data_IF_202943447435
#
_entry.id   IF_202943447435
#
_cell.length_a   1.000
_cell.length_b   1.000
_cell.length_c   1.000
_cell.angle_alpha   90.00
_cell.angle_beta   90.00
_cell.angle_gamma   90.00
#
_symmetry.space_group_name_H-M   'P 1'
#
loop_
_entity.id
_entity.type
_entity.pdbx_description
1 polymer ?
#
# COMPACT_ATOMS: atom_id res chain seq x y z
N UNK A 1 10.38 -57.82 10.16
CA UNK A 1 10.97 -56.73 9.79
C UNK A 1 10.94 -55.46 10.26
N UNK A 2 10.93 -55.25 11.41
CA UNK A 2 11.56 -54.31 12.50
C UNK A 2 12.68 -54.17 11.77
N UNK A 3 13.46 -53.06 12.30
CA UNK A 3 13.59 -52.13 13.13
C UNK A 3 13.99 -50.37 12.48
N UNK A 4 13.55 -49.20 13.28
CA UNK A 4 14.18 -48.65 13.52
C UNK A 4 13.26 -47.38 14.32
N UNK A 5 13.22 -47.38 15.53
CA UNK A 5 13.16 -46.10 16.92
C UNK A 5 12.04 -44.80 16.32
N UNK A 6 11.02 -44.88 17.72
CA UNK A 6 10.79 -43.99 17.91
C UNK A 6 12.00 -42.90 18.42
N UNK A 7 11.83 -41.70 18.26
CA UNK A 7 12.98 -41.03 18.92
C UNK A 7 12.48 -40.00 19.67
N UNK A 8 12.49 -40.91 21.14
CA UNK A 8 12.74 -40.37 22.38
C UNK A 8 13.72 -39.11 22.32
N UNK A 9 12.91 -37.95 22.09
CA UNK A 9 14.12 -36.67 22.48
C UNK A 9 14.10 -36.69 23.78
N UNK A 10 15.75 -36.84 24.08
CA UNK A 10 16.05 -36.43 25.39
C UNK A 10 15.27 -34.82 26.37
N UNK A 11 14.22 -34.87 27.23
CA UNK A 11 14.34 -33.81 28.25
C UNK A 11 15.27 -33.37 28.46
N UNK A 12 16.26 -32.25 27.12
CA UNK A 12 17.32 -31.68 27.80
C UNK A 12 17.68 -30.81 26.16
N UNK A 13 17.05 -29.59 26.67
CA UNK A 13 17.51 -28.26 25.45
C UNK A 13 17.21 -28.25 24.19
N UNK A 14 16.38 -28.28 23.17
CA UNK A 14 16.09 -28.30 22.03
C UNK A 14 16.22 -26.30 21.73
N UNK A 15 17.30 -25.85 22.49
CA UNK A 15 17.27 -24.67 22.52
C UNK A 15 18.57 -24.55 21.48
N UNK A 16 19.64 -25.16 21.61
CA UNK A 16 20.81 -24.68 20.88
C UNK A 16 21.09 -25.00 19.49
N UNK A 17 20.33 -26.09 18.62
CA UNK A 17 20.38 -26.41 17.78
C UNK A 17 19.50 -25.43 16.41
N UNK A 18 18.52 -24.77 17.41
CA UNK A 18 17.33 -24.50 16.68
C UNK A 18 18.16 -22.68 16.50
N UNK A 19 19.02 -22.29 17.64
CA UNK A 19 19.01 -20.92 16.92
C UNK A 19 20.48 -20.82 16.35
N UNK A 20 20.92 -22.31 15.92
CA UNK A 20 21.98 -21.99 14.30
C UNK A 20 21.20 -22.00 13.37
N UNK A 21 19.53 -22.15 13.09
CA UNK A 21 19.36 -22.01 11.77
C UNK A 21 18.21 -21.13 11.53
N UNK A 22 18.23 -20.36 12.87
CA UNK A 22 17.45 -18.79 12.22
C UNK A 22 17.75 -17.06 11.49
N UNK A 23 19.47 -17.53 11.10
CA UNK A 23 19.87 -16.53 11.32
C UNK A 23 20.41 -16.23 9.38
N UNK A 24 20.01 -17.05 8.66
CA UNK A 24 20.51 -16.83 7.29
C UNK A 24 19.33 -16.80 6.57
N UNK A 25 18.92 -15.49 6.21
CA UNK A 25 17.94 -14.83 5.05
C UNK A 25 18.18 -13.34 5.19
N UNK A 26 18.31 -12.39 4.25
CA UNK A 26 18.82 -10.78 4.09
C UNK A 26 17.10 -10.33 4.01
N UNK A 27 16.72 -9.87 4.49
CA UNK A 27 15.38 -9.16 3.98
C UNK A 27 15.32 -8.70 2.82
N UNK A 28 14.25 -8.99 2.17
CA UNK A 28 13.87 -8.66 0.91
C UNK A 28 13.03 -7.30 1.09
N UNK A 29 13.03 -6.26 -0.03
CA UNK A 29 12.70 -4.86 -0.27
C UNK A 29 11.80 -4.82 0.59
N UNK A 30 10.45 -5.91 -0.11
CA UNK A 30 9.30 -5.89 0.25
C UNK A 30 8.93 -5.79 1.65
N UNK A 31 9.68 -7.18 2.36
CA UNK A 31 9.48 -7.39 3.68
C UNK A 31 9.84 -6.05 4.87
N UNK A 32 11.07 -5.41 4.47
CA UNK A 32 11.16 -3.76 4.98
C UNK A 32 10.15 -3.09 4.99
N UNK A 33 9.16 -2.97 3.95
CA UNK A 33 8.45 -1.82 3.58
C UNK A 33 6.80 -1.69 4.21
N UNK A 34 6.83 -3.11 4.51
CA UNK A 34 5.63 -3.61 5.24
C UNK A 34 5.11 -4.06 6.38
N UNK A 35 6.70 -4.02 7.33
CA UNK A 35 6.61 -4.78 8.95
C UNK A 35 5.91 -5.72 8.62
N UNK A 36 6.46 -6.73 7.88
CA UNK A 36 6.00 -8.18 7.82
C UNK A 36 6.47 -9.17 8.73
N UNK A 37 5.84 -9.77 9.38
CA UNK A 37 6.21 -10.81 10.82
C UNK A 37 7.06 -12.05 10.37
N UNK A 38 8.15 -11.98 10.83
CA UNK A 38 8.70 -13.77 10.28
C UNK A 38 9.09 -14.10 11.91
N UNK A 39 7.62 -14.54 12.28
CA UNK A 39 7.36 -15.19 13.50
C UNK A 39 7.90 -16.88 12.94
N UNK A 40 8.88 -17.49 14.00
CA UNK A 40 8.82 -18.67 14.43
C UNK A 40 7.92 -19.62 14.86
N UNK A 41 7.86 -20.72 14.74
CA UNK A 41 6.78 -21.46 15.72
C UNK A 41 6.70 -21.57 16.86
N UNK A 42 7.22 -20.35 17.82
CA UNK A 42 7.47 -20.55 18.99
C UNK A 42 7.03 -19.77 19.80
N UNK A 43 6.62 -18.44 18.98
CA UNK A 43 6.16 -17.35 19.34
C UNK A 43 4.79 -16.68 18.41
N UNK A 44 3.48 -17.22 19.00
CA UNK A 44 2.41 -16.88 18.27
C UNK A 44 2.13 -15.49 18.91
N UNK A 45 2.92 -14.40 18.81
CA UNK A 45 2.21 -13.42 19.40
C UNK A 45 1.62 -12.32 18.74
N UNK A 46 0.24 -12.25 18.98
CA UNK A 46 -0.80 -11.74 17.90
C UNK A 46 -0.50 -11.26 16.86
N UNK A 47 -0.72 -12.10 15.70
CA UNK A 47 -0.66 -11.55 13.73
C UNK A 47 -2.00 -10.47 14.23
N UNK A 48 -1.94 -9.47 13.64
CA UNK A 48 -2.76 -8.53 13.16
C UNK A 48 -3.80 -8.52 12.34
N UNK A 49 -3.22 -8.80 11.35
CA UNK A 49 -3.77 -8.73 9.66
C UNK A 49 -3.29 -9.81 8.37
N UNK A 50 -3.88 -11.03 8.54
CA UNK A 50 -3.22 -12.08 7.54
C UNK A 50 -3.89 -11.54 6.20
N UNK A 51 -2.68 -11.90 5.79
CA UNK A 51 -3.10 -11.39 4.07
C UNK A 51 -3.37 -12.94 3.32
N UNK A 52 -4.22 -13.36 2.86
CA UNK A 52 -4.40 -14.12 2.11
C UNK A 52 -4.79 -13.83 0.29
N UNK A 53 -3.91 -14.40 -0.51
CA UNK A 53 -3.94 -14.05 -1.63
C UNK A 53 -3.83 -15.34 -2.47
N UNK A 54 -3.92 -14.96 -4.34
CA UNK A 54 -3.67 -16.14 -5.06
C UNK A 54 -1.63 -16.13 -5.53
N UNK A 55 -0.75 -16.78 -5.24
CA UNK A 55 0.60 -16.94 -5.47
C UNK A 55 0.72 -16.68 -6.62
N UNK A 56 -0.15 -16.76 -7.91
CA UNK A 56 -0.26 -16.13 -9.12
C UNK A 56 -0.63 -14.51 -10.12
N UNK A 57 -1.24 -13.93 -9.12
CA UNK A 57 -1.72 -12.61 -8.94
C UNK A 57 -0.41 -12.42 -8.29
N UNK A 58 -0.17 -10.78 -9.73
CA UNK A 58 0.95 -9.71 -10.10
C UNK A 58 1.21 -9.31 -8.82
N UNK A 59 2.42 -9.19 -8.76
CA UNK A 59 2.84 -8.34 -7.63
C UNK A 59 2.73 -6.71 -7.57
N UNK A 60 2.63 -6.12 -8.29
CA UNK A 60 2.32 -5.07 -8.28
C UNK A 60 0.58 -4.53 -8.05
N UNK A 61 0.25 -5.60 -8.22
CA UNK A 61 -1.40 -5.33 -8.36
C UNK A 61 -1.61 -5.83 -6.44
N UNK A 62 -1.06 -6.99 -5.72
CA UNK A 62 -0.60 -6.35 -4.93
C UNK A 62 -0.14 -5.94 -3.41
N UNK A 63 0.74 -5.56 -4.70
CA UNK A 63 1.41 -3.52 -3.79
C UNK A 63 0.29 -3.05 -3.66
N UNK A 64 -0.32 -2.52 -4.63
CA UNK A 64 -1.37 -1.03 -4.95
C UNK A 64 -1.93 -1.54 -3.48
N UNK A 65 -2.78 -3.15 -3.73
CA UNK A 65 -3.99 -3.01 -2.82
C UNK A 65 -3.69 -3.03 -1.57
N UNK A 66 -2.61 -3.38 -1.53
CA UNK A 66 -2.13 -3.09 0.41
C UNK A 66 -1.77 -1.36 0.48
N UNK A 67 -1.29 -0.96 -0.67
CA UNK A 67 -1.47 0.49 -0.54
C UNK A 67 -3.03 1.28 -0.13
N UNK A 68 -3.72 0.23 -1.04
CA UNK A 68 -5.41 0.61 -0.54
C UNK A 68 -5.20 0.63 0.36
N UNK A 69 -5.48 -0.30 1.40
CA UNK A 69 -5.76 -0.77 2.26
C UNK A 69 -5.08 0.22 3.42
N UNK A 70 -3.77 0.44 3.53
CA UNK A 70 -3.20 1.33 4.60
C UNK A 70 -3.39 2.38 4.42
N UNK A 71 -3.39 3.33 2.82
CA UNK A 71 -2.86 4.60 3.03
C UNK A 71 -4.13 5.16 2.17
N UNK A 72 -5.31 4.79 1.96
CA UNK A 72 -6.63 5.16 1.01
C UNK A 72 -7.07 6.17 2.08
N UNK A 73 -7.25 5.82 3.43
CA UNK A 73 -7.78 6.63 4.55
C UNK A 73 -6.87 7.79 4.76
N UNK A 74 -5.79 7.77 4.27
CA UNK A 74 -5.02 8.92 5.33
C UNK A 74 -4.62 9.69 4.39
N UNK A 75 -4.55 9.11 2.46
CA UNK A 75 -4.27 10.09 1.60
C UNK A 75 -5.61 10.84 1.65
N UNK A 76 -7.02 10.64 1.11
CA UNK A 76 -8.17 11.49 1.30
C UNK A 76 -8.26 12.33 2.61
N UNK A 77 -8.35 11.72 3.96
CA UNK A 77 -7.86 13.50 4.76
C UNK A 77 -6.79 14.17 4.52
N UNK A 78 -5.83 13.88 4.19
CA UNK A 78 -4.64 14.66 3.71
C UNK A 78 -5.40 15.54 2.32
N UNK A 79 -6.03 14.76 1.57
CA UNK A 79 -6.48 15.63 0.19
C UNK A 79 -7.26 16.84 1.01
N UNK A 80 -8.16 15.84 1.71
CA UNK A 80 -9.57 16.44 2.25
C UNK A 80 -9.17 18.15 3.04
N UNK A 81 -7.91 17.86 3.94
CA UNK A 81 -7.84 18.87 4.71
C UNK A 81 -6.60 20.40 3.77
N UNK A 82 -6.32 19.81 2.60
CA UNK A 82 -5.63 20.57 1.91
C UNK A 82 -6.80 21.20 1.40
N UNK A 83 -7.71 21.11 0.71
CA UNK A 83 -8.96 21.71 0.11
C UNK A 83 -10.02 22.73 1.02
N UNK A 84 -9.59 22.39 2.08
CA UNK A 84 -10.19 22.71 3.17
C UNK A 84 -9.57 24.52 3.50
N UNK A 85 -8.21 24.13 3.62
CA UNK A 85 -6.77 25.22 4.10
C UNK A 85 -7.01 26.52 2.30
N UNK A 86 -7.02 25.49 1.15
CA UNK A 86 -7.30 26.44 0.02
C UNK A 86 -8.54 27.20 -0.15
N UNK A 87 -10.00 26.42 0.50
CA UNK A 87 -11.18 27.56 0.39
C UNK A 87 -10.70 28.79 1.65
N UNK A 88 -10.24 28.90 2.44
CA UNK A 88 -9.75 29.75 3.26
C UNK A 88 -8.76 31.08 2.72
N UNK A 89 -7.71 30.23 1.75
CA UNK A 89 -6.74 31.38 1.45
C UNK A 89 -8.13 32.05 0.16
N UNK A 90 -8.76 31.03 -0.31
CA UNK A 90 -9.02 31.77 -1.47
C UNK A 90 -10.48 33.02 -0.88
N UNK A 91 -10.93 32.65 0.02
CA UNK A 91 -11.82 33.80 0.88
C UNK A 91 -10.98 34.99 1.70
N UNK A 92 -9.98 34.58 1.72
CA UNK A 92 -8.56 35.45 2.43
C UNK A 92 -8.49 36.34 1.02
N UNK A 93 -7.63 36.07 0.51
CA UNK A 93 -7.09 36.71 -1.05
C UNK A 93 -7.83 36.78 -2.56
N UNK A 94 -9.36 37.56 -2.41
CA UNK A 94 -9.91 37.36 -3.26
C UNK A 94 -9.79 37.65 -4.61
N UNK A 95 -7.99 38.25 -4.85
CA UNK A 95 -7.08 38.49 -6.12
C UNK A 95 -6.55 37.42 -6.80
N UNK A 96 -6.57 36.50 -6.42
CA UNK A 96 -5.77 35.05 -6.54
C UNK A 96 -6.01 34.97 -8.28
N UNK A 97 -4.48 34.88 -9.11
CA UNK A 97 -4.48 34.93 -10.20
C UNK A 97 -4.96 33.29 -10.23
N UNK A 98 -6.10 32.99 -11.27
CA UNK A 98 -6.56 31.59 -12.19
C UNK A 98 -5.98 30.54 -12.05
N UNK A 99 -4.29 30.94 -12.70
CA UNK A 99 -3.55 30.17 -12.62
C UNK A 99 -3.07 29.34 -11.36
N UNK A 100 -3.07 30.44 -10.23
CA UNK A 100 -2.84 29.77 -9.10
C UNK A 100 -4.08 29.26 -8.20
N UNK A 101 -5.12 29.28 -8.86
CA UNK A 101 -6.27 28.81 -8.05
C UNK A 101 -6.14 27.59 -8.57
N UNK A 102 -6.34 26.84 -9.64
CA UNK A 102 -6.02 25.87 -10.56
C UNK A 102 -4.59 25.16 -9.65
N UNK A 103 -3.44 25.25 -9.32
CA UNK A 103 -2.25 24.71 -8.59
C UNK A 103 -2.69 24.43 -7.28
N UNK A 104 -3.31 25.25 -6.78
CA UNK A 104 -4.01 25.16 -5.16
C UNK A 104 -4.85 23.82 -4.94
N UNK A 105 -5.90 24.44 -6.07
CA UNK A 105 -7.42 23.52 -5.82
C UNK A 105 -7.40 22.00 -6.36
N UNK A 106 -6.10 22.08 -7.30
CA UNK A 106 -6.21 20.52 -8.35
C UNK A 106 -5.02 19.89 -7.97
N UNK A 107 -3.78 20.56 -8.85
CA UNK A 107 -2.47 20.03 -8.57
C UNK A 107 -1.70 19.45 -7.56
N UNK A 108 -1.65 20.12 -6.66
CA UNK A 108 -1.24 20.19 -4.73
C UNK A 108 -2.00 19.33 -4.08
N UNK A 109 -3.28 19.20 -4.09
CA UNK A 109 -3.90 18.17 -3.60
C UNK A 109 -4.14 16.71 -4.70
N UNK A 110 -3.40 16.93 -5.94
CA UNK A 110 -3.68 15.22 -6.36
C UNK A 110 -2.21 14.59 -6.08
N UNK A 111 -1.27 15.69 -6.04
CA UNK A 111 0.20 15.48 -5.60
C UNK A 111 0.10 14.63 -4.35
N UNK A 112 -0.51 15.55 -3.39
CA UNK A 112 -0.27 15.25 -1.83
C UNK A 112 -1.19 13.79 -1.74
N UNK A 113 -2.51 13.90 -2.14
CA UNK A 113 -2.90 12.19 -2.36
C UNK A 113 -2.11 10.92 -2.93
N UNK A 114 -1.27 11.37 -4.28
CA UNK A 114 -0.60 10.38 -4.39
C UNK A 114 0.31 9.70 -3.93
N UNK A 115 1.21 10.77 -2.96
CA UNK A 115 2.73 10.53 -2.01
C UNK A 115 2.31 10.26 -1.16
N UNK A 116 1.19 10.56 0.12
CA UNK A 116 0.59 9.78 0.98
C UNK A 116 -0.08 8.45 0.39
N UNK A 117 -0.91 8.32 -0.56
CA UNK A 117 -1.08 6.42 -0.93
C UNK A 117 0.11 6.00 -1.05
N UNK A 118 0.99 6.36 -2.01
CA UNK A 118 2.46 5.37 -1.69
C UNK A 118 2.92 5.19 -0.94
N UNK A 119 3.48 6.76 0.11
CA UNK A 119 4.18 6.55 1.40
C UNK A 119 3.80 7.06 3.16
N UNK A 120 2.19 7.28 2.55
CA UNK A 120 1.48 7.16 3.79
C UNK A 120 2.24 6.28 5.33
N UNK A 121 2.05 4.97 5.06
CA UNK A 121 2.97 4.26 5.86
C UNK A 121 4.72 3.95 6.25
N UNK A 122 5.11 5.09 5.59
CA UNK A 122 6.28 5.67 6.40
C UNK A 122 6.61 6.92 6.51
N UNK A 123 5.58 7.56 6.39
CA UNK A 123 4.88 8.95 6.94
C UNK A 123 4.56 8.94 8.64
N UNK A 124 3.86 8.03 8.44
CA UNK A 124 3.66 7.11 10.22
C UNK A 124 4.95 6.48 11.09
N UNK A 125 6.26 6.28 10.18
CA UNK A 125 7.54 6.00 11.12
C UNK A 125 7.29 4.52 11.08
N UNK A 126 6.04 4.33 10.69
CA UNK A 126 5.96 2.39 11.10
C UNK A 126 5.09 2.13 12.63
N UNK A 127 5.30 3.04 13.55
CA UNK A 127 4.67 3.16 15.07
C UNK A 127 3.24 2.78 15.19
N UNK A 128 2.42 3.48 13.67
CA UNK A 128 0.65 3.03 13.94
C UNK A 128 0.63 1.89 12.76
N UNK A 129 1.44 1.72 12.15
CA UNK A 129 1.09 0.45 10.86
C UNK A 129 0.48 -0.69 11.41
N UNK A 130 -0.02 -1.94 10.59
CA UNK A 130 -0.49 -3.30 11.74
C UNK A 130 0.70 -4.17 11.39
N UNK A 131 0.58 -4.88 11.92
CA UNK A 131 1.46 -6.26 11.43
C UNK A 131 0.92 -7.14 10.31
N UNK A 132 1.73 -7.41 9.25
CA UNK A 132 1.43 -8.42 8.46
C UNK A 132 1.52 -9.69 8.36
N UNK A 133 0.86 -10.82 8.53
CA UNK A 133 1.39 -11.81 8.06
C UNK A 133 1.36 -12.68 6.50
N UNK A 134 1.88 -13.06 5.48
CA UNK A 134 2.02 -13.49 4.71
C UNK A 134 2.31 -14.80 4.25
N UNK A 135 1.65 -15.81 3.61
CA UNK A 135 2.29 -16.97 3.26
C UNK A 135 3.63 -17.31 2.95
N UNK A 136 3.69 -17.10 1.72
CA UNK A 136 5.24 -16.59 0.64
C UNK A 136 6.23 -15.84 1.48
N UNK A 137 6.05 -15.42 2.45
CA UNK A 137 7.44 -14.90 3.16
C UNK A 137 7.34 -14.83 4.97
N UNK A 138 6.83 -15.52 5.50
CA UNK A 138 6.49 -16.32 7.03
C UNK A 138 6.70 -17.73 6.82
N UNK A 139 6.43 -18.63 5.34
CA UNK A 139 7.30 -19.90 5.61
C UNK A 139 8.34 -20.06 4.87
N UNK A 140 9.14 -20.57 5.23
CA UNK A 140 10.49 -21.20 4.76
C UNK A 140 10.18 -21.86 3.24
N UNK A 141 10.74 -21.10 2.19
CA UNK A 141 10.09 -21.97 0.72
C UNK A 141 11.17 -22.76 0.69
N UNK A 142 12.28 -22.85 0.85
CA UNK A 142 13.50 -23.67 0.61
C UNK A 142 13.79 -24.81 1.43
N UNK A 143 13.46 -24.97 2.71
CA UNK A 143 13.99 -26.00 3.17
C UNK A 143 12.60 -26.98 3.83
N UNK A 144 12.86 -28.28 3.00
CA UNK A 144 11.39 -28.99 2.97
C UNK A 144 10.85 -29.28 4.73
N UNK A 145 11.55 -29.30 5.34
CA UNK A 145 10.93 -29.74 7.16
C UNK A 145 10.71 -28.29 7.34
N UNK A 146 11.07 -27.47 7.44
CA UNK A 146 10.79 -25.99 8.20
C UNK A 146 9.85 -25.82 7.42
N UNK A 147 9.76 -25.86 6.18
CA UNK A 147 8.41 -25.65 5.12
C UNK A 147 7.14 -26.40 5.47
N UNK A 148 7.09 -27.86 5.56
CA UNK A 148 6.17 -28.42 6.25
C UNK A 148 5.58 -27.90 7.44
N UNK A 149 6.50 -28.06 8.45
CA UNK A 149 6.08 -27.49 9.69
C UNK A 149 5.50 -26.09 9.43
N UNK A 150 5.99 -24.84 8.54
CA UNK A 150 5.18 -24.03 8.66
C UNK A 150 3.84 -23.91 8.00
N UNK A 151 3.68 -25.11 7.17
CA UNK A 151 2.75 -25.07 6.60
C UNK A 151 1.81 -26.17 7.93
N UNK A 152 2.08 -26.81 8.54
CA UNK A 152 1.03 -27.13 9.42
C UNK A 152 0.86 -26.55 10.78
N UNK A 153 1.35 -25.55 10.81
CA UNK A 153 1.04 -24.11 11.44
C UNK A 153 0.14 -23.27 10.76
N UNK A 154 -0.42 -23.34 10.05
CA UNK A 154 -0.84 -21.92 9.26
C UNK A 154 -2.38 -21.54 9.81
N UNK A 155 -3.09 -22.80 10.11
CA UNK A 155 -4.66 -22.88 10.38
C UNK A 155 -4.64 -21.70 11.76
N UNK A 156 -3.27 -22.23 12.67
CA UNK A 156 -2.64 -21.33 14.26
C UNK A 156 -3.18 -19.94 13.47
N UNK A 157 -2.34 -19.75 12.92
CA UNK A 157 -1.79 -18.52 12.40
C UNK A 157 -3.61 -17.38 11.60
N UNK A 158 -3.71 -18.31 10.47
CA UNK A 158 -5.03 -17.70 10.29
C UNK A 158 -6.41 -17.33 11.58
N UNK A 159 -6.33 -18.39 12.18
CA UNK A 159 -6.85 -18.43 14.01
C UNK A 159 -6.96 -17.82 14.79
N UNK A 160 -5.34 -17.40 14.82
CA UNK A 160 -4.99 -16.20 16.02
C UNK A 160 -5.04 -15.13 15.06
N UNK A 161 -5.03 -14.58 13.95
CA UNK A 161 -4.87 -13.07 13.39
C UNK A 161 -6.56 -12.75 13.35
N UNK A 162 -6.31 -10.74 14.13
CA UNK A 162 -7.26 -10.38 14.48
C UNK A 162 -8.03 -9.86 13.27
N UNK A 163 -7.99 -9.73 12.04
CA UNK A 163 -8.39 -9.95 10.55
C UNK A 163 -7.70 -9.86 9.76
N UNK A 164 -8.48 -10.44 8.54
CA UNK A 164 -7.98 -11.50 7.44
C UNK A 164 -8.13 -10.32 5.94
N UNK A 165 -7.00 -10.06 5.28
CA UNK A 165 -7.12 -8.81 4.07
C UNK A 165 -7.14 -10.09 3.05
N UNK A 166 -8.53 -10.33 2.31
CA UNK A 166 -8.34 -10.95 1.06
C UNK A 166 -7.98 -10.57 -0.31
N UNK A 167 -6.75 -10.57 -0.81
CA UNK A 167 -6.78 -9.96 -2.18
C UNK A 167 -6.81 -10.89 -3.33
N UNK A 168 -8.38 -10.94 -3.45
CA UNK A 168 -8.74 -11.72 -4.61
C UNK A 168 -8.50 -11.14 -5.97
N UNK A 169 -8.16 -12.11 -7.09
CA UNK A 169 -8.00 -11.85 -8.42
C UNK A 169 -9.07 -13.06 -8.94
N UNK A 170 -9.13 -13.49 -10.22
CA UNK A 170 -9.91 -14.95 -10.72
C UNK A 170 -9.80 -16.35 -10.32
N UNK A 171 -8.56 -16.51 -10.14
CA UNK A 171 -8.07 -17.51 -9.69
C UNK A 171 -8.01 -17.66 -7.93
N UNK A 172 -8.70 -16.72 -6.99
CA UNK A 172 -8.47 -16.73 -5.64
C UNK A 172 -9.46 -17.71 -5.26
N UNK A 173 -10.93 -18.00 -5.73
CA UNK A 173 -11.78 -19.29 -5.32
C UNK A 173 -11.81 -20.67 -6.05
N UNK A 174 -10.40 -20.64 -6.84
CA UNK A 174 -10.09 -21.96 -7.58
C UNK A 174 -9.10 -22.77 -6.39
N UNK A 175 -8.35 -21.65 -5.63
CA UNK A 175 -7.47 -22.09 -4.77
C UNK A 175 -7.80 -22.98 -3.83
N UNK A 176 -7.63 -24.28 -3.44
CA UNK A 176 -8.28 -24.93 -2.17
C UNK A 176 -7.31 -24.43 -1.02
N UNK A 177 -6.31 -23.64 -1.15
CA UNK A 177 -5.46 -23.09 0.13
C UNK A 177 -6.19 -21.66 0.91
N UNK A 178 -6.36 -21.20 -0.49
CA UNK A 178 -7.29 -19.89 -0.05
C UNK A 178 -8.26 -19.83 0.48
N UNK A 179 -9.17 -21.07 -0.23
CA UNK A 179 -10.56 -21.38 0.49
C UNK A 179 -10.64 -21.93 1.52
N UNK A 180 -9.48 -22.66 1.93
CA UNK A 180 -9.10 -23.34 3.48
C UNK A 180 -9.02 -22.13 4.47
N UNK A 181 -7.78 -21.28 4.19
CA UNK A 181 -7.56 -19.98 4.86
C UNK A 181 -8.62 -19.36 5.55
N UNK A 182 -9.74 -18.52 3.68
CA UNK A 182 -11.10 -18.57 4.43
C UNK A 182 -12.06 -18.94 4.84
N UNK A 183 -12.39 -20.45 5.21
CA UNK A 183 -13.15 -20.94 5.89
C UNK A 183 -12.75 -20.95 7.55
N UNK A 184 -11.03 -21.33 7.62
CA UNK A 184 -10.85 -21.21 9.16
C UNK A 184 -10.89 -19.98 9.50
N UNK A 185 -10.72 -18.82 9.09
CA UNK A 185 -10.93 -17.47 9.66
C UNK A 185 -12.32 -17.14 9.79
N UNK A 186 -13.49 -17.62 9.08
CA UNK A 186 -14.33 -16.72 9.15
C UNK A 186 -14.70 -17.53 10.21
N UNK A 187 -15.20 -18.98 10.07
CA UNK A 187 -15.15 -19.99 11.74
C UNK A 187 -14.85 -19.41 12.67
N UNK A 188 -13.43 -18.68 12.65
CA UNK A 188 -12.77 -18.00 14.21
C UNK A 188 -13.48 -17.08 14.71
N UNK A 189 -13.61 -16.47 13.33
CA UNK A 189 -14.03 -14.64 13.78
C UNK A 189 -15.32 -14.33 13.03
N UNK A 190 -15.74 -15.06 12.19
CA UNK A 190 -17.12 -14.24 11.37
C UNK A 190 -16.34 -13.11 9.95
N UNK A 191 -17.33 -12.66 10.07
CA UNK A 191 -17.72 -12.20 8.44
C UNK A 191 -17.03 -10.01 9.08
N UNK A 192 -16.92 -10.23 9.98
CA UNK A 192 -16.90 -8.61 10.30
C UNK A 192 -15.18 -8.02 10.15
N UNK A 193 -14.29 -9.06 10.98
CA UNK A 193 -12.69 -8.66 10.59
C UNK A 193 -12.66 -9.55 9.09
N UNK A 194 -13.19 -9.70 8.39
CA UNK A 194 -12.38 -9.77 7.16
C UNK A 194 -12.60 -8.76 5.95
N UNK A 195 -11.50 -8.43 5.38
CA UNK A 195 -11.93 -7.65 3.80
C UNK A 195 -11.30 -8.17 2.99
N UNK A 196 -12.46 -7.72 2.54
CA UNK A 196 -12.57 -8.69 0.68
C UNK A 196 -12.09 -7.48 0.19
N UNK A 197 -10.87 -7.25 -0.71
CA UNK A 197 -10.46 -6.09 -1.58
C UNK A 197 -9.34 -7.27 -3.15
N UNK A 198 -10.66 -6.51 -4.07
CA UNK A 198 -10.17 -6.71 -5.51
C UNK A 198 -8.92 -6.10 -5.58
N UNK A 199 -7.96 -7.15 -6.84
CA UNK A 199 -6.85 -6.59 -7.10
C UNK A 199 -7.19 -4.92 -8.45
N UNK A 200 -8.30 -5.64 -8.91
CA UNK A 200 -8.48 -4.55 -10.12
C UNK A 200 -8.78 -2.99 -9.31
N UNK A 201 -9.30 -3.01 -8.56
CA UNK A 201 -9.97 -1.69 -8.07
C UNK A 201 -8.73 -0.78 -7.75
N UNK A 202 -7.74 -1.06 -7.14
CA UNK A 202 -6.89 -0.07 -7.11
C UNK A 202 -5.73 0.81 -8.56
N UNK A 203 -5.98 -0.24 -9.04
CA UNK A 203 -5.65 0.28 -10.66
C UNK A 203 -6.37 0.89 -11.46
N UNK A 204 -7.80 0.71 -10.98
CA UNK A 204 -9.08 1.22 -11.76
C UNK A 204 -9.09 2.71 -11.07
N UNK A 205 -9.23 2.72 -9.80
CA UNK A 205 -8.91 3.80 -8.88
C UNK A 205 -7.99 4.84 -9.36
N UNK A 206 -6.73 4.56 -9.29
CA UNK A 206 -5.58 5.46 -10.22
C UNK A 206 -5.69 5.64 -11.62
N UNK A 207 -6.15 4.98 -11.98
CA UNK A 207 -6.51 5.60 -13.70
C UNK A 207 -7.71 6.21 -13.89
N UNK A 208 -8.72 6.00 -12.92
CA UNK A 208 -9.75 7.03 -13.12
C UNK A 208 -9.42 8.37 -12.80
N UNK A 209 -8.56 8.83 -11.26
CA UNK A 209 -8.18 10.26 -10.87
C UNK A 209 -7.38 10.88 -11.92
N UNK A 210 -6.36 9.46 -12.82
CA UNK A 210 -5.01 10.50 -13.33
C UNK A 210 -5.77 11.09 -15.11
N UNK A 211 -7.25 9.97 -14.78
CA UNK A 211 -7.66 10.32 -16.13
C UNK A 211 -8.42 11.81 -15.82
N UNK A 212 -9.27 11.90 -14.75
CA UNK A 212 -9.96 13.76 -13.73
C UNK A 212 -9.05 14.47 -14.43
N UNK A 213 -8.03 14.05 -13.60
CA UNK A 213 -6.86 15.15 -13.37
C UNK A 213 -6.71 15.71 -14.71
N UNK A 214 -6.01 14.89 -15.76
CA UNK A 214 -6.12 15.48 -17.08
C UNK A 214 -6.61 15.94 -17.92
N UNK A 215 -8.50 15.39 -17.98
CA UNK A 215 -9.26 16.00 -18.25
C UNK A 215 -9.72 17.58 -17.54
N UNK A 216 -9.41 17.43 -16.42
CA UNK A 216 -9.79 18.73 -15.62
C UNK A 216 -8.23 19.88 -16.20
N UNK A 217 -7.43 19.59 -16.49
CA UNK A 217 -6.02 20.32 -17.08
C UNK A 217 -6.56 20.68 -18.43
N UNK A 218 -6.78 19.66 -19.36
CA UNK A 218 -7.40 20.22 -20.37
C UNK A 218 -8.41 21.19 -20.76
N UNK A 219 -9.65 21.03 -20.03
CA UNK A 219 -10.27 21.81 -19.79
C UNK A 219 -10.16 23.23 -19.57
N UNK A 220 -8.68 23.43 -18.66
CA UNK A 220 -8.62 24.57 -17.93
C UNK A 220 -7.64 25.27 -19.38
N UNK A 221 -7.11 24.78 -20.00
CA UNK A 221 -5.79 25.21 -21.10
C UNK A 221 -6.80 25.39 -22.01
N UNK A 222 -8.29 24.86 -22.28
CA UNK A 222 -8.87 25.59 -23.57
C UNK A 222 -9.61 26.56 -23.21
N UNK A 223 -10.35 26.70 -21.84
CA UNK A 223 -10.97 27.65 -21.48
C UNK A 223 -10.02 29.37 -21.58
N UNK A 224 -8.33 28.70 -21.31
CA UNK A 224 -7.54 30.18 -21.63
C UNK A 224 -6.88 30.16 -22.98
N UNK A 225 -7.21 29.04 -23.86
CA UNK A 225 -7.15 29.45 -24.98
C UNK A 225 -8.51 30.39 -25.99
N UNK A 226 -9.36 30.03 -25.40
CA UNK A 226 -10.71 30.62 -25.66
C UNK A 226 -11.02 31.50 -25.31
N UNK A 227 -10.59 32.51 -24.63
CA UNK A 227 -10.53 33.72 -23.93
C UNK A 227 -9.28 34.60 -24.69
N UNK A 228 -9.40 35.25 -25.95
CA UNK A 228 -9.10 35.96 -27.24
C UNK A 228 -8.19 37.46 -25.99
N UNK A 229 -8.64 37.88 -24.86
CA UNK A 229 -8.18 38.57 -23.70
C UNK A 229 -7.31 38.02 -22.94
N UNK A 230 -7.12 36.75 -22.22
CA UNK A 230 -5.88 36.17 -21.80
C UNK A 230 -4.79 35.64 -22.57
N UNK A 231 -4.61 35.30 -23.75
CA UNK A 231 -3.51 34.96 -24.98
C UNK A 231 -2.97 36.64 -24.99
N UNK A 232 -3.62 37.65 -25.40
CA UNK A 232 -2.35 38.93 -25.14
C UNK A 232 -2.07 39.19 -23.91
N UNK A 233 -2.46 39.08 -22.60
CA UNK A 233 -1.82 39.82 -21.34
C UNK A 233 -0.89 37.99 -20.95
N UNK A 234 -1.14 36.61 -21.38
CA UNK A 234 0.21 35.75 -21.38
C UNK A 234 1.30 36.16 -22.16
N UNK A 235 0.85 36.74 -23.58
CA UNK A 235 2.17 37.27 -24.33
C UNK A 235 3.04 38.12 -23.71
N UNK A 236 2.12 39.10 -23.41
CA UNK A 236 2.68 40.43 -22.30
C UNK A 236 3.55 40.05 -21.82
N UNK A 237 3.27 38.82 -20.81
CA UNK A 237 3.85 38.79 -19.69
C UNK A 237 5.29 38.09 -19.60
N UNK A 238 4.88 37.07 -20.49
CA UNK A 238 6.11 36.72 -21.11
C UNK A 238 7.41 37.36 -21.71
N UNK A 239 6.70 38.74 -22.37
CA UNK A 239 7.90 39.38 -23.56
C UNK A 239 8.27 40.80 -22.32
N UNK A 240 7.39 41.09 -21.08
CA UNK A 240 7.92 41.73 -19.82
C UNK A 240 9.39 40.87 -19.23
N UNK A 241 8.67 39.81 -18.85
CA UNK A 241 9.70 39.00 -18.21
C UNK A 241 11.46 38.78 -19.10
N UNK A 242 10.92 38.38 -20.29
CA UNK A 242 12.46 38.30 -22.15
C UNK A 242 12.82 39.77 -21.67
N UNK A 243 12.06 40.46 -21.15
CA UNK A 243 12.99 41.84 -21.27
C UNK A 243 13.36 42.36 -20.17
N UNK A 244 13.28 41.77 -18.73
CA UNK A 244 13.82 41.47 -17.46
C UNK A 244 14.69 41.01 -17.79
N UNK A 245 15.17 39.80 -18.00
CA UNK A 245 16.47 38.58 -18.31
C UNK A 245 17.11 39.53 -19.29
N UNK A 246 17.02 39.64 -20.18
CA UNK A 246 18.03 40.36 -21.24
C UNK A 246 18.68 41.88 -20.44
N UNK A 247 17.45 42.85 -19.74
CA UNK A 247 18.23 44.09 -18.74
C UNK A 247 19.39 43.61 -17.50
N UNK A 248 18.85 42.42 -17.44
CA UNK A 248 19.94 41.92 -16.16
C UNK A 248 21.06 40.92 -16.60
N UNK A 249 20.88 40.59 -17.98
CA UNK A 249 22.13 40.49 -18.71
C UNK A 249 23.47 41.30 -19.33
N UNK A 250 23.12 42.43 -19.24
CA UNK A 250 23.48 43.63 -19.26
C UNK A 250 24.72 44.28 -18.10
N UNK A 251 24.22 43.97 -16.87
CA UNK A 251 25.09 44.02 -15.57
C UNK A 251 25.96 43.07 -15.24
#
# INVERSE_FOLDING_TARGET
>A
MQFCRRVELPRGSISTTIKALAQKGHPCSWCLQFRISRQTLREVEDVEVFISHSWSADRWEKYLAVCYFLNLGLAAKAMTAWLVVVAGIVLAVPALSIHMMFVFSLDVPVVTFILVFFFGQHLTCGVWGPRFWVDKLCVDQTDEATKSAGIAALPTFVANSSQMLVLWDKSYYERLWCNFELSIFVKSHGLKSLRLLPLWLTPWLLTTMLLSYISARLLAVFTELGDPGNLMKSAIGANALAVLLQRLREY
#
